data_IF_194149979914
#
_entry.id   IF_194149979914
#
_cell.length_a   1.000
_cell.length_b   1.000
_cell.length_c   1.000
_cell.angle_alpha   90.00
_cell.angle_beta   90.00
_cell.angle_gamma   90.00
#
_symmetry.space_group_name_H-M   'P 1'
#
loop_
_entity.id
_entity.type
_entity.pdbx_description
1 polymer ?
#
# COMPACT_ATOMS: atom_id res chain seq x y z
N UNK A 1 -32.79 -10.70 3.00
CA UNK A 1 -31.36 -10.46 3.29
C UNK A 1 -30.74 -11.03 2.08
N UNK A 2 -29.55 -10.20 1.31
CA UNK A 2 -28.74 -10.27 -0.02
C UNK A 2 -28.44 -11.95 0.55
N UNK A 3 -27.81 -12.95 -0.62
CA UNK A 3 -27.88 -14.30 -0.47
C UNK A 3 -26.13 -14.04 0.25
N UNK A 4 -25.78 -14.93 0.57
CA UNK A 4 -24.20 -15.21 1.12
C UNK A 4 -23.27 -15.28 0.31
N UNK A 5 -22.52 -14.34 -0.51
CA UNK A 5 -21.54 -14.50 -1.83
C UNK A 5 -20.42 -15.55 -1.62
N UNK A 6 -19.98 -16.11 -0.56
CA UNK A 6 -18.74 -16.28 0.11
C UNK A 6 -17.60 -15.86 0.05
N UNK A 7 -17.88 -14.47 0.03
CA UNK A 7 -16.54 -13.58 0.29
C UNK A 7 -16.82 -12.37 1.94
N UNK A 8 -15.59 -12.54 2.59
CA UNK A 8 -15.24 -11.95 3.41
C UNK A 8 -15.40 -10.30 3.50
N UNK A 9 -15.48 -10.21 5.01
CA UNK A 9 -15.44 -8.37 4.95
C UNK A 9 -14.42 -8.34 6.20
N UNK A 10 -13.55 -7.46 5.74
CA UNK A 10 -12.25 -7.11 6.37
C UNK A 10 -12.38 -5.45 6.81
N UNK A 11 -12.95 -5.16 7.99
CA UNK A 11 -12.93 -3.46 8.24
C UNK A 11 -11.63 -2.94 8.45
N UNK A 12 -11.06 -1.92 7.85
CA UNK A 12 -9.62 -1.32 8.23
C UNK A 12 -9.74 0.38 8.69
N UNK A 13 -9.80 0.27 9.67
CA UNK A 13 -9.77 1.60 10.46
C UNK A 13 -8.96 2.54 9.77
N UNK A 14 -9.52 4.18 10.48
CA UNK A 14 -8.37 5.48 9.60
C UNK A 14 -6.98 5.21 10.29
N UNK A 15 -6.14 5.80 9.62
CA UNK A 15 -4.94 5.37 9.49
C UNK A 15 -3.70 6.62 9.03
N UNK A 16 -2.53 6.85 9.57
CA UNK A 16 -1.92 7.72 8.94
C UNK A 16 -1.05 6.13 7.97
N UNK A 17 -0.83 6.78 6.65
CA UNK A 17 -0.30 6.23 5.57
C UNK A 17 1.25 6.53 5.17
N UNK A 18 1.86 5.58 5.17
CA UNK A 18 2.93 5.59 4.22
C UNK A 18 2.32 5.30 2.64
N UNK A 19 2.99 6.23 1.40
CA UNK A 19 2.24 5.50 0.39
C UNK A 19 3.53 5.84 -0.69
N UNK A 20 4.09 4.54 -1.44
CA UNK A 20 5.28 4.68 -2.15
C UNK A 20 4.47 4.39 -3.44
N UNK A 21 5.11 5.03 -4.55
CA UNK A 21 4.82 4.63 -6.19
C UNK A 21 5.72 4.32 -6.91
N UNK A 22 5.26 3.16 -7.59
CA UNK A 22 6.39 2.54 -8.41
C UNK A 22 6.42 3.48 -9.86
N UNK A 23 6.91 3.39 -10.56
CA UNK A 23 7.56 3.99 -12.05
C UNK A 23 6.62 3.06 -12.98
N UNK A 24 6.37 2.14 -13.00
CA UNK A 24 5.44 1.28 -13.88
C UNK A 24 4.33 0.53 -13.35
N UNK A 25 3.77 -0.17 -13.71
CA UNK A 25 2.96 -1.19 -13.43
C UNK A 25 3.42 -2.43 -13.91
N UNK A 26 4.80 -2.74 -14.10
CA UNK A 26 5.70 -4.05 -14.03
C UNK A 26 6.02 -4.80 -12.92
N UNK A 27 5.86 -6.05 -12.59
CA UNK A 27 5.90 -6.55 -10.89
C UNK A 27 6.98 -6.23 -10.45
N UNK A 28 8.32 -6.46 -11.42
CA UNK A 28 9.32 -6.02 -10.40
C UNK A 28 9.42 -4.57 -10.11
N UNK A 29 9.19 -3.10 -10.49
CA UNK A 29 9.28 -2.40 -10.06
C UNK A 29 7.94 -1.89 -8.95
N UNK A 30 7.12 -2.93 -9.10
CA UNK A 30 6.19 -2.55 -7.88
C UNK A 30 6.31 -3.54 -6.48
N UNK A 31 7.48 -4.89 -6.80
CA UNK A 31 8.36 -5.30 -5.69
C UNK A 31 9.42 -4.57 -5.00
N UNK A 32 9.91 -3.71 -6.02
CA UNK A 32 10.79 -3.13 -4.96
C UNK A 32 10.19 -1.93 -4.03
N UNK A 33 8.90 -1.06 -4.21
CA UNK A 33 8.52 -0.81 -3.17
C UNK A 33 8.56 -1.56 -1.84
N UNK A 34 8.00 -2.74 -1.57
CA UNK A 34 8.35 -3.15 -0.15
C UNK A 34 10.05 -2.75 0.54
N UNK A 35 10.93 -3.51 -0.36
CA UNK A 35 12.73 -2.88 -0.38
C UNK A 35 12.71 -1.76 0.28
N UNK A 36 11.93 -0.82 -0.46
CA UNK A 36 12.49 0.84 -0.29
C UNK A 36 12.00 0.82 0.85
N UNK A 37 10.31 0.61 1.17
CA UNK A 37 9.43 0.99 2.66
C UNK A 37 10.74 0.26 3.75
N UNK A 38 10.83 -0.59 3.82
CA UNK A 38 11.77 -1.68 5.13
C UNK A 38 12.73 -1.60 4.44
N UNK A 39 13.62 -1.67 3.68
CA UNK A 39 15.49 -1.17 3.96
C UNK A 39 15.62 0.10 4.26
N UNK A 40 14.61 1.47 3.49
CA UNK A 40 15.63 2.26 3.24
C UNK A 40 14.62 3.21 3.95
N UNK A 41 13.35 3.72 3.37
CA UNK A 41 12.84 4.64 4.32
C UNK A 41 12.03 4.29 5.86
N UNK A 42 11.59 3.36 5.96
CA UNK A 42 11.98 3.12 7.96
C UNK A 42 12.79 3.42 8.59
N UNK A 43 14.09 2.83 8.07
CA UNK A 43 15.66 3.00 9.13
C UNK A 43 16.04 4.64 8.42
N UNK A 44 15.63 5.41 7.97
CA UNK A 44 15.61 6.58 7.67
C UNK A 44 15.00 7.66 8.51
N UNK A 45 13.44 7.37 8.70
CA UNK A 45 12.32 8.18 9.25
C UNK A 45 12.27 8.22 10.44
N UNK A 46 11.83 8.82 11.13
CA UNK A 46 10.88 8.31 12.59
C UNK A 46 9.84 7.85 12.83
N UNK A 47 9.53 6.98 11.81
CA UNK A 47 8.19 6.27 11.93
C UNK A 47 8.44 4.62 11.54
N UNK A 48 6.98 3.94 11.93
CA UNK A 48 7.30 2.71 12.04
C UNK A 48 5.57 2.08 11.56
N UNK A 49 6.21 0.51 10.90
CA UNK A 49 4.87 -0.33 10.44
C UNK A 49 3.90 -0.49 11.49
N UNK A 50 2.28 -0.34 11.25
CA UNK A 50 1.89 -1.25 11.93
C UNK A 50 1.30 -2.50 11.65
N UNK A 51 0.46 -3.38 12.89
CA UNK A 51 0.01 -4.34 12.22
C UNK A 51 -1.32 -4.57 11.66
N UNK A 52 -1.42 -3.57 10.26
CA UNK A 52 -2.59 -3.17 9.80
C UNK A 52 -2.41 -4.02 8.21
N UNK A 53 -3.63 -4.14 7.35
CA UNK A 53 -3.46 -4.42 5.95
C UNK A 53 -2.23 -3.53 5.26
N UNK A 54 -1.59 -4.17 4.41
CA UNK A 54 -0.91 -3.42 3.51
C UNK A 54 -2.13 -3.27 1.96
N UNK A 55 -1.66 -2.43 1.56
CA UNK A 55 -3.12 -2.08 0.13
C UNK A 55 -2.19 -1.82 -0.93
N UNK A 56 -1.90 -2.72 -2.10
CA UNK A 56 -1.49 -2.10 -2.83
C UNK A 56 -3.07 -1.84 -4.34
N UNK A 57 -2.82 -0.91 -4.72
CA UNK A 57 -3.78 -0.01 -5.52
C UNK A 57 -2.72 -0.25 -7.22
N UNK A 58 -3.54 -0.68 -8.32
CA UNK A 58 -2.88 -0.14 -9.60
C UNK A 58 -3.79 1.34 -9.45
N UNK A 59 -3.33 2.32 -10.05
CA UNK A 59 -3.23 3.93 -10.51
C UNK A 59 -3.46 3.84 -11.55
N UNK A 60 -4.56 4.76 -12.46
CA UNK A 60 -4.72 4.57 -13.56
C UNK A 60 -5.05 6.13 -14.20
N UNK A 61 -4.22 6.19 -15.44
CA UNK A 61 -4.67 7.54 -15.93
C UNK A 61 -5.95 8.18 -16.30
N UNK A 62 -5.68 9.60 -16.93
CA UNK A 62 -6.65 10.02 -17.41
C UNK A 62 -7.85 9.45 -18.34
N UNK A 63 -7.17 8.55 -19.37
CA UNK A 63 -7.78 7.15 -20.39
C UNK A 63 -8.30 5.98 -19.59
N UNK A 64 -7.94 5.95 -18.35
CA UNK A 64 -8.47 4.49 -17.74
C UNK A 64 -7.55 3.53 -18.14
N UNK A 65 -6.00 4.06 -18.16
CA UNK A 65 -5.35 2.33 -18.31
C UNK A 65 -4.08 2.52 -17.22
N UNK A 66 -3.52 1.51 -17.19
CA UNK A 66 -2.61 1.39 -15.56
C UNK A 66 -1.27 2.24 -16.02
N UNK A 67 -0.88 2.94 -14.93
CA UNK A 67 0.01 3.76 -15.31
C UNK A 67 1.29 3.67 -14.38
N UNK A 68 1.00 3.69 -13.18
CA UNK A 68 1.82 3.02 -12.00
C UNK A 68 0.61 2.07 -10.50
N UNK A 69 1.89 1.60 -9.92
CA UNK A 69 1.38 0.80 -8.48
C UNK A 69 1.33 1.83 -7.36
N UNK A 70 0.63 1.84 -6.10
CA UNK A 70 0.94 2.69 -4.60
C UNK A 70 1.17 1.21 -4.01
N UNK A 71 2.02 1.31 -3.31
CA UNK A 71 1.88 0.73 -1.83
C UNK A 71 1.82 1.95 -0.84
N UNK A 72 0.31 0.86 0.08
CA UNK A 72 -0.05 1.57 1.07
C UNK A 72 0.19 0.88 2.82
N UNK A 73 1.00 1.47 3.18
CA UNK A 73 1.45 1.23 4.70
C UNK A 73 1.36 2.09 5.49
N UNK A 74 -0.12 1.42 6.63
CA UNK A 74 -0.50 1.90 7.87
C UNK A 74 0.54 2.33 8.82
N UNK A 75 1.17 3.55 8.91
CA UNK A 75 2.44 3.76 10.31
C UNK A 75 1.64 4.92 11.38
N UNK A 76 2.78 4.74 12.29
CA UNK A 76 2.75 5.63 13.62
C UNK A 76 3.70 6.33 13.53
N UNK A 77 4.22 7.61 14.44
CA UNK A 77 5.48 7.93 14.97
C UNK A 77 6.50 6.88 15.88
N UNK A 78 7.49 7.11 15.75
CA UNK A 78 8.10 6.30 16.60
C UNK A 78 8.34 6.71 17.78
N UNK A 79 8.55 6.54 18.98
CA UNK A 79 8.33 7.18 20.49
C UNK A 79 9.47 7.67 20.79
#
# INVERSE_FOLDING_TARGET
PAPDTGYDTLPVPAHTWLVLSSRTTHTHDIQQLWAQAYGEWFPANPHQPLPAPELLATVLDDHGRPDHAELWLAIAPTP
#
